data_IF_339381446301
#
_entry.id   IF_339381446301
#
_cell.length_a   1.000
_cell.length_b   1.000
_cell.length_c   1.000
_cell.angle_alpha   90.00
_cell.angle_beta   90.00
_cell.angle_gamma   90.00
#
_symmetry.space_group_name_H-M   'P 1'
#
loop_
_entity.id
_entity.type
_entity.pdbx_description
1 polymer ?
#
# COMPACT_ATOMS: atom_id res chain seq x y z
N UNK A 1 -40.61 28.38 18.23
CA UNK A 1 -39.19 28.60 18.41
C UNK A 1 -38.57 27.26 19.38
N UNK A 2 -38.53 26.31 20.45
CA UNK A 2 -38.52 25.99 21.56
C UNK A 2 -38.40 24.43 20.72
N UNK A 3 -39.74 24.20 20.25
CA UNK A 3 -39.52 22.80 19.51
C UNK A 3 -38.19 22.61 18.09
N UNK A 4 -38.11 23.73 17.41
CA UNK A 4 -37.28 23.38 16.59
C UNK A 4 -35.73 23.34 17.26
N UNK A 5 -35.43 24.61 17.56
CA UNK A 5 -34.03 24.02 18.23
C UNK A 5 -33.77 22.25 19.24
N UNK A 6 -34.44 21.98 19.66
CA UNK A 6 -34.59 20.64 19.93
C UNK A 6 -34.56 19.94 19.01
N UNK A 7 -35.08 19.39 17.84
CA UNK A 7 -35.27 19.22 16.98
C UNK A 7 -33.81 19.04 16.09
N UNK A 8 -33.32 20.45 16.11
CA UNK A 8 -31.89 20.65 15.27
C UNK A 8 -31.09 19.58 15.85
N UNK A 9 -30.97 20.33 17.64
CA UNK A 9 -30.12 19.40 18.12
C UNK A 9 -29.92 18.09 18.32
N UNK A 10 -30.92 17.57 17.91
CA UNK A 10 -31.19 16.21 18.04
C UNK A 10 -30.38 15.79 16.34
N UNK A 11 -31.08 16.16 15.44
CA UNK A 11 -30.79 15.99 14.10
C UNK A 11 -29.21 16.26 14.02
N UNK A 12 -28.34 17.41 14.51
CA UNK A 12 -27.37 17.30 14.58
C UNK A 12 -26.19 16.25 14.90
N UNK A 13 -27.12 15.84 16.60
CA UNK A 13 -26.22 14.55 17.44
C UNK A 13 -26.22 13.37 16.56
N UNK A 14 -27.54 13.00 16.05
CA UNK A 14 -27.28 11.89 15.34
C UNK A 14 -26.64 11.99 14.04
N UNK A 15 -26.31 13.25 13.56
CA UNK A 15 -25.40 13.22 11.91
C UNK A 15 -24.22 12.61 12.67
N UNK A 16 -23.48 13.37 13.71
CA UNK A 16 -22.46 13.01 14.40
C UNK A 16 -22.54 11.86 14.51
N UNK A 17 -22.89 11.13 15.40
CA UNK A 17 -22.68 9.51 15.19
C UNK A 17 -23.44 9.02 14.32
N UNK A 18 -23.89 9.38 13.16
CA UNK A 18 -23.61 8.53 12.13
C UNK A 18 -22.66 8.73 11.33
N UNK A 19 -21.65 10.06 11.20
CA UNK A 19 -20.50 9.97 10.71
C UNK A 19 -19.09 9.86 11.66
N UNK A 20 -19.71 9.08 12.82
CA UNK A 20 -18.29 9.18 13.56
C UNK A 20 -17.06 7.89 13.34
N UNK A 21 -17.64 7.08 12.35
CA UNK A 21 -16.64 5.98 11.96
C UNK A 21 -15.33 6.77 10.68
N UNK A 22 -16.18 7.38 9.89
CA UNK A 22 -15.84 7.87 8.89
C UNK A 22 -14.55 9.82 9.01
N UNK A 23 -15.29 9.94 10.73
CA UNK A 23 -14.57 11.10 11.07
C UNK A 23 -13.22 10.40 11.74
N UNK A 24 -13.65 9.34 12.29
CA UNK A 24 -12.14 8.12 13.36
C UNK A 24 -11.02 8.14 11.97
N UNK A 25 -11.72 7.36 10.40
CA UNK A 25 -11.07 7.28 9.58
C UNK A 25 -9.76 8.50 9.26
N UNK A 26 -10.60 9.42 9.17
CA UNK A 26 -10.05 10.75 8.53
C UNK A 26 -9.09 11.18 9.40
N UNK A 27 -9.36 11.37 10.54
CA UNK A 27 -8.07 11.70 12.12
C UNK A 27 -6.85 10.45 11.77
N UNK A 28 -7.59 9.29 11.81
CA UNK A 28 -6.40 8.14 11.71
C UNK A 28 -5.48 8.49 10.86
N UNK A 29 -5.65 8.55 9.25
CA UNK A 29 -5.23 8.87 8.36
C UNK A 29 -4.56 10.60 8.62
N UNK A 30 -4.90 11.51 8.92
CA UNK A 30 -4.11 12.50 9.56
C UNK A 30 -2.94 12.81 10.56
N UNK A 31 -3.21 11.75 11.41
CA UNK A 31 -2.25 11.16 12.80
C UNK A 31 -0.98 10.40 12.46
N UNK A 32 -1.04 9.49 11.39
CA UNK A 32 -0.56 8.70 10.99
C UNK A 32 0.67 8.99 10.48
N UNK A 33 0.63 9.92 9.25
CA UNK A 33 1.45 10.29 8.25
C UNK A 33 1.85 11.69 8.41
N UNK A 34 1.93 12.52 9.18
CA UNK A 34 2.07 13.96 9.45
C UNK A 34 3.33 13.95 10.43
N UNK A 35 3.00 13.18 11.42
CA UNK A 35 4.20 13.11 12.50
C UNK A 35 5.76 12.91 12.86
N UNK A 36 5.95 11.34 11.33
CA UNK A 36 7.31 10.89 11.01
C UNK A 36 7.92 11.26 10.12
N UNK A 37 7.20 12.88 9.33
CA UNK A 37 8.13 13.49 8.55
C UNK A 37 9.05 14.24 8.30
N UNK A 38 9.49 14.75 9.97
CA UNK A 38 10.21 15.67 10.52
C UNK A 38 11.94 15.45 10.51
N UNK A 39 12.02 13.95 10.84
CA UNK A 39 13.25 13.74 11.32
C UNK A 39 14.30 13.04 9.81
N UNK A 40 14.80 13.70 9.01
CA UNK A 40 15.67 13.17 7.92
C UNK A 40 16.68 12.11 7.94
N UNK A 41 16.85 11.84 9.19
CA UNK A 41 17.72 10.55 9.85
C UNK A 41 16.46 9.44 9.66
N UNK A 42 15.48 9.72 10.30
CA UNK A 42 14.26 8.36 10.14
C UNK A 42 14.23 7.86 9.27
N UNK A 43 14.00 8.82 8.26
CA UNK A 43 13.39 8.69 6.85
C UNK A 43 14.49 7.83 6.15
N UNK A 44 15.68 8.25 6.54
CA UNK A 44 16.78 7.05 5.62
C UNK A 44 16.58 6.05 6.25
N UNK A 45 16.90 5.84 7.31
CA UNK A 45 17.02 4.39 8.05
C UNK A 45 15.30 3.82 7.54
N UNK A 46 14.40 4.15 7.85
CA UNK A 46 13.12 3.78 7.19
C UNK A 46 12.88 3.11 6.03
N UNK A 47 14.37 3.96 4.75
CA UNK A 47 14.56 3.56 3.22
C UNK A 47 14.71 2.35 3.28
N UNK A 48 16.03 2.10 4.04
CA UNK A 48 16.51 1.46 3.83
C UNK A 48 16.15 0.19 4.30
N UNK A 49 15.15 0.09 5.40
CA UNK A 49 14.77 -0.93 5.96
C UNK A 49 13.61 -1.77 4.66
N UNK A 50 12.59 -0.98 4.49
CA UNK A 50 12.21 -1.24 3.34
C UNK A 50 12.82 -1.49 1.86
N UNK A 51 13.99 -1.04 1.31
CA UNK A 51 15.15 -1.70 0.36
C UNK A 51 15.25 -3.13 0.53
N UNK A 52 15.78 -2.96 1.63
CA UNK A 52 16.05 -4.79 2.67
C UNK A 52 15.15 -5.69 2.68
N UNK A 53 13.63 -5.22 3.08
CA UNK A 53 12.39 -5.91 2.71
C UNK A 53 11.87 -6.43 1.71
N UNK A 54 12.26 -5.79 0.85
CA UNK A 54 11.73 -5.98 -1.50
C UNK A 54 12.97 -6.81 -1.53
N UNK A 55 14.46 -6.45 -1.08
CA UNK A 55 15.12 -7.70 -1.65
C UNK A 55 15.27 -8.88 -0.66
N UNK A 56 14.80 -8.99 0.07
CA UNK A 56 14.58 -10.68 0.71
C UNK A 56 13.28 -10.90 0.30
N UNK A 57 12.04 -10.06 -0.02
CA UNK A 57 11.11 -10.78 -0.22
C UNK A 57 11.21 -11.30 -2.10
N UNK A 58 12.09 -10.47 -2.44
CA UNK A 58 12.05 -10.84 -4.04
C UNK A 58 12.83 -11.94 -3.85
N UNK A 59 13.88 -12.48 -3.16
CA UNK A 59 14.70 -13.40 -3.36
C UNK A 59 13.93 -15.03 -2.13
N UNK A 60 13.04 -14.68 -1.51
CA UNK A 60 12.02 -15.40 -1.14
C UNK A 60 10.79 -16.27 -2.69
N UNK A 61 10.41 -15.07 -2.95
CA UNK A 61 9.47 -15.36 -4.12
C UNK A 61 10.06 -15.73 -5.53
N UNK A 62 11.42 -15.63 -5.43
CA UNK A 62 11.93 -16.64 -6.28
C UNK A 62 11.93 -18.17 -6.07
N UNK A 63 12.86 -18.11 -5.14
CA UNK A 63 13.31 -19.22 -4.02
C UNK A 63 11.37 -20.10 -4.33
N UNK A 64 10.50 -19.82 -3.91
CA UNK A 64 9.06 -20.48 -3.46
C UNK A 64 8.48 -20.32 -4.92
N UNK A 65 8.76 -19.53 -5.90
CA UNK A 65 8.62 -19.62 -7.34
C UNK A 65 9.12 -21.06 -7.94
N UNK A 66 9.78 -21.58 -7.57
CA UNK A 66 10.27 -22.82 -8.36
C UNK A 66 9.78 -24.28 -7.40
N UNK A 67 10.23 -24.18 -6.31
CA UNK A 67 9.02 -24.86 -5.46
C UNK A 67 7.83 -24.98 -5.28
N UNK A 68 7.14 -24.09 -6.46
CA UNK A 68 5.55 -23.88 -6.19
C UNK A 68 5.00 -23.34 -4.72
N UNK A 69 5.46 -23.25 -4.10
CA UNK A 69 4.69 -22.69 -2.72
C UNK A 69 4.08 -21.25 -2.70
N UNK A 70 2.84 -21.54 -2.54
CA UNK A 70 1.81 -20.60 -2.29
C UNK A 70 2.02 -19.02 -1.56
N UNK A 71 2.04 -18.16 -1.36
CA UNK A 71 2.80 -16.74 -0.93
C UNK A 71 1.69 -15.81 -1.59
N UNK A 72 1.58 -14.75 -0.31
CA UNK A 72 0.75 -14.12 0.08
C UNK A 72 1.45 -12.70 0.82
N UNK A 73 1.84 -11.78 0.20
CA UNK A 73 2.26 -11.14 1.32
C UNK A 73 1.64 -9.48 0.44
N UNK A 74 1.64 -8.73 1.56
CA UNK A 74 1.15 -7.41 1.63
C UNK A 74 1.97 -6.20 1.99
N UNK A 75 2.39 -5.06 1.67
CA UNK A 75 2.78 -4.09 1.67
C UNK A 75 1.74 -2.85 2.33
N UNK A 76 1.97 -2.98 3.01
CA UNK A 76 1.24 -1.47 3.69
C UNK A 76 1.83 -0.31 3.48
N UNK A 77 0.97 0.76 2.65
CA UNK A 77 1.45 2.15 2.56
C UNK A 77 1.07 3.41 3.15
N UNK A 78 0.02 4.24 2.59
CA UNK A 78 -0.31 5.03 3.33
C UNK A 78 -1.78 4.45 4.48
N UNK A 79 -2.61 3.85 4.16
CA UNK A 79 -3.48 3.12 4.71
C UNK A 79 -3.05 2.16 5.90
N UNK A 80 -3.13 2.44 7.09
CA UNK A 80 -3.12 1.45 7.92
C UNK A 80 -4.03 0.18 8.03
N UNK A 81 -3.29 -0.80 8.05
CA UNK A 81 -4.12 -2.49 8.27
C UNK A 81 -4.45 -3.05 9.09
N UNK A 82 -4.39 -2.24 10.13
CA UNK A 82 -4.85 -2.72 11.61
C UNK A 82 -5.72 -3.95 11.66
N UNK A 83 -6.84 -3.65 11.02
CA UNK A 83 -8.09 -4.39 11.34
C UNK A 83 -7.43 -5.91 10.59
N UNK A 84 -7.03 -5.80 9.75
CA UNK A 84 -6.57 -7.02 8.62
C UNK A 84 -5.62 -7.78 9.85
N UNK A 85 -4.44 -7.22 9.91
CA UNK A 85 -2.94 -7.29 10.91
C UNK A 85 -3.60 -8.06 12.06
N UNK A 86 -4.70 -8.35 12.70
CA UNK A 86 -5.39 -8.66 14.06
C UNK A 86 -6.18 -9.70 13.86
N UNK A 87 -5.96 -9.83 12.58
CA UNK A 87 -7.04 -11.15 12.00
C UNK A 87 -6.07 -12.73 12.31
N UNK A 88 -4.35 -12.38 12.06
CA UNK A 88 -3.31 -13.23 12.21
C UNK A 88 -2.53 -12.86 13.55
N UNK A 89 -1.40 -13.20 13.59
CA UNK A 89 -0.26 -13.10 14.81
C UNK A 89 0.62 -12.08 14.42
N UNK A 90 0.49 -11.07 15.30
CA UNK A 90 1.70 -9.98 15.63
C UNK A 90 3.02 -10.73 15.54
N UNK A 91 3.75 -10.65 14.88
CA UNK A 91 5.39 -11.28 14.33
C UNK A 91 6.19 -9.98 15.05
N UNK A 92 6.22 -8.99 14.26
CA UNK A 92 6.88 -7.60 14.12
C UNK A 92 8.54 -8.36 14.52
N UNK A 93 9.24 -9.19 13.13
CA UNK A 93 10.16 -8.92 13.18
C UNK A 93 11.18 -8.51 11.97
N UNK A 94 11.83 -8.81 11.96
CA UNK A 94 13.33 -8.49 10.94
C UNK A 94 12.70 -9.23 9.02
N UNK A 95 12.58 -8.58 8.29
CA UNK A 95 12.47 -9.34 7.08
C UNK A 95 13.69 -10.10 6.65
N UNK A 96 14.11 -11.26 6.59
CA UNK A 96 14.56 -11.82 6.15
C UNK A 96 13.81 -13.52 4.65
N UNK A 97 14.45 -13.88 4.02
CA UNK A 97 14.07 -14.56 2.90
C UNK A 97 13.66 -16.30 3.50
N UNK A 98 14.56 -16.40 4.71
CA UNK A 98 14.30 -17.89 5.14
C UNK A 98 13.27 -17.59 6.79
N UNK A 99 12.88 -16.81 6.98
CA UNK A 99 11.79 -16.34 7.77
C UNK A 99 10.30 -16.64 7.08
N UNK A 100 10.49 -15.55 5.34
CA UNK A 100 9.45 -15.97 4.99
C UNK A 100 9.18 -17.07 4.10
N UNK A 101 10.31 -18.15 3.68
CA UNK A 101 10.60 -19.04 3.10
C UNK A 101 9.42 -20.48 4.79
N UNK A 102 9.70 -20.27 5.90
CA UNK A 102 9.27 -20.88 7.24
C UNK A 102 7.38 -20.60 7.22
N UNK A 103 7.54 -19.21 7.00
CA UNK A 103 6.18 -18.63 7.57
C UNK A 103 5.07 -19.49 6.34
N UNK A 104 5.78 -19.75 5.02
CA UNK A 104 4.80 -20.37 3.29
C UNK A 104 5.50 -21.53 3.97
N UNK A 105 6.11 -22.04 4.54
CA UNK A 105 6.48 -23.62 4.63
C UNK A 105 4.98 -24.08 4.73
N UNK A 106 4.97 -25.11 3.80
CA UNK A 106 3.25 -26.06 3.79
C UNK A 106 3.78 -27.01 5.37
N UNK A 107 2.34 -26.61 6.00
CA UNK A 107 1.89 -26.86 7.45
C UNK A 107 2.60 -25.99 8.42
N UNK A 108 3.27 -24.83 8.26
CA UNK A 108 3.22 -24.12 8.82
C UNK A 108 1.94 -23.19 9.86
N UNK A 109 1.74 -23.33 10.88
CA UNK A 109 0.71 -22.65 11.53
C UNK A 109 0.23 -21.53 10.56
N UNK A 110 1.09 -20.64 10.20
CA UNK A 110 0.87 -19.71 9.49
C UNK A 110 0.62 -19.24 8.02
N UNK A 111 0.89 -20.50 7.35
CA UNK A 111 1.25 -20.42 5.81
C UNK A 111 0.00 -19.82 5.59
N UNK A 112 -1.22 -20.45 5.78
CA UNK A 112 -2.56 -20.36 5.28
C UNK A 112 -3.44 -18.78 5.54
N UNK A 113 -2.75 -18.05 4.74
CA UNK A 113 -3.09 -16.43 5.40
C UNK A 113 -1.93 -15.44 3.78
N UNK A 114 -2.16 -14.32 4.53
CA UNK A 114 -1.45 -13.19 4.35
C UNK A 114 -0.51 -12.54 5.44
N UNK A 115 1.30 -12.65 4.81
CA UNK A 115 1.89 -11.56 5.60
C UNK A 115 2.02 -10.44 5.34
N UNK A 116 1.81 -9.34 6.25
CA UNK A 116 1.14 -7.79 6.11
C UNK A 116 3.17 -7.12 6.33
N UNK A 117 3.96 -6.42 5.33
CA UNK A 117 4.95 -5.78 5.59
C UNK A 117 4.32 -4.22 6.24
N UNK A 118 5.34 -3.49 7.38
CA UNK A 118 4.72 -2.13 7.71
C UNK A 118 6.12 -1.57 7.76
N UNK A 119 6.83 -1.00 7.24
CA UNK A 119 8.01 0.13 7.72
C UNK A 119 9.01 -0.77 7.52
N UNK A 120 9.13 -1.69 6.52
CA UNK A 120 10.05 -2.69 6.13
C UNK A 120 9.99 -3.70 6.96
N UNK A 121 9.35 -3.91 7.95
CA UNK A 121 9.05 -5.40 9.07
C UNK A 121 8.01 -6.31 8.38
N UNK A 122 8.30 -7.42 8.70
CA UNK A 122 7.46 -8.64 9.01
C UNK A 122 6.28 -8.47 9.78
N UNK A 123 5.54 -7.46 9.87
CA UNK A 123 4.20 -7.29 11.35
C UNK A 123 3.54 -7.90 11.71
N UNK A 124 3.21 -8.89 10.64
CA UNK A 124 2.29 -9.92 10.73
C UNK A 124 2.18 -10.71 10.17
N UNK A 125 1.89 -12.40 10.00
CA UNK A 125 1.50 -13.98 9.66
C UNK A 125 0.20 -14.18 9.76
N UNK A 126 -0.57 -15.07 8.67
CA UNK A 126 -1.39 -15.66 9.11
C UNK A 126 -2.89 -14.78 8.49
N UNK A 127 -2.73 -13.58 8.03
CA UNK A 127 -3.67 -12.67 8.32
C UNK A 127 -5.04 -13.02 7.28
N UNK A 128 -6.31 -12.96 7.71
CA UNK A 128 -7.21 -13.30 6.68
C UNK A 128 -7.53 -11.82 5.75
N UNK A 129 -7.83 -11.88 4.26
CA UNK A 129 -7.96 -10.90 3.06
C UNK A 129 -8.96 -10.91 3.10
N UNK A 130 -9.75 -10.02 2.36
CA UNK A 130 -10.87 -10.08 1.85
C UNK A 130 -10.82 -10.20 0.67
N UNK A 131 -12.04 -11.47 -0.19
CA UNK A 131 -11.75 -11.89 -1.48
C UNK A 131 -12.53 -10.57 -2.56
N UNK A 132 -11.65 -10.43 -3.93
CA UNK A 132 -12.48 -9.50 -5.03
C UNK A 132 -13.77 -10.12 -5.45
N UNK A 133 -15.22 -9.37 -5.22
CA UNK A 133 -16.14 -9.86 -5.62
C UNK A 133 -16.31 -9.51 -7.38
N UNK A 134 -14.93 -9.34 -7.79
CA UNK A 134 -15.15 -9.56 -9.54
C UNK A 134 -15.33 -10.52 -10.00
N UNK A 135 -17.04 -10.47 -10.69
CA UNK A 135 -17.44 -11.69 -11.30
C UNK A 135 -16.15 -11.82 -12.39
N UNK A 136 -15.90 -10.96 -13.40
CA UNK A 136 -15.35 -10.93 -14.56
C UNK A 136 -13.45 -11.20 -14.37
N UNK A 137 -13.20 -11.94 -13.05
CA UNK A 137 -11.98 -12.49 -12.82
C UNK A 137 -11.93 -13.55 -13.22
N UNK A 138 -10.35 -14.13 -14.32
CA UNK A 138 -10.46 -15.55 -14.99
C UNK A 138 -10.63 -16.54 -14.16
N UNK A 139 -11.46 -17.38 -14.25
CA UNK A 139 -11.47 -19.13 -13.43
C UNK A 139 -9.81 -19.45 -12.95
N UNK A 140 -9.30 -19.47 -13.57
CA UNK A 140 -7.44 -19.58 -13.16
C UNK A 140 -7.33 -19.15 -12.35
N UNK A 141 -7.97 -18.16 -11.25
CA UNK A 141 -6.83 -17.32 -10.46
C UNK A 141 -7.90 -18.38 -9.11
N UNK A 142 -6.42 -19.05 -8.52
CA UNK A 142 -6.77 -19.44 -7.04
C UNK A 142 -6.86 -18.31 -6.29
N UNK A 143 -7.00 -18.66 -5.07
CA UNK A 143 -8.02 -18.05 -3.85
C UNK A 143 -6.92 -16.97 -3.49
N UNK A 144 -5.62 -17.11 -3.32
CA UNK A 144 -4.49 -16.25 -3.42
C UNK A 144 -4.35 -15.03 -3.98
N UNK A 145 -4.83 -15.70 -5.38
CA UNK A 145 -4.71 -14.06 -6.45
C UNK A 145 -6.31 -13.31 -6.08
N UNK A 146 -7.40 -14.32 -6.23
CA UNK A 146 -8.50 -13.25 -5.35
C UNK A 146 -8.64 -12.67 -4.47
N UNK A 147 -7.78 -13.21 -3.31
CA UNK A 147 -7.95 -12.56 -2.03
C UNK A 147 -6.88 -10.93 -2.31
N UNK A 148 -5.40 -11.01 -2.96
CA UNK A 148 -4.57 -9.90 -3.03
C UNK A 148 -5.00 -8.78 -3.95
N UNK A 149 -6.30 -9.20 -4.69
CA UNK A 149 -6.82 -8.56 -5.77
C UNK A 149 -7.84 -7.40 -4.78
N UNK A 150 -8.46 -8.78 -3.98
CA UNK A 150 -9.85 -7.97 -3.09
C UNK A 150 -9.07 -7.29 -1.62
N UNK A 151 -7.61 -7.39 -1.72
CA UNK A 151 -6.77 -6.61 -0.82
C UNK A 151 -6.77 -5.08 -1.19
N UNK A 152 -6.19 -5.19 -2.73
CA UNK A 152 -6.01 -3.75 -3.62
C UNK A 152 -6.54 -3.03 -4.09
N UNK A 153 -7.90 -3.47 -4.12
CA UNK A 153 -9.36 -2.76 -4.08
C UNK A 153 -10.08 -1.94 -3.04
N UNK A 154 -9.53 -2.60 -2.04
CA UNK A 154 -10.50 -2.19 -0.75
C UNK A 154 -9.18 -1.16 -0.14
N UNK A 155 -7.53 -0.89 -0.41
CA UNK A 155 -6.82 -0.29 -0.05
C UNK A 155 -5.48 0.17 -0.76
N UNK A 156 -5.00 1.04 -1.19
CA UNK A 156 -3.64 1.34 -1.59
C UNK A 156 -2.38 0.61 -1.33
N UNK A 157 -2.51 -0.70 -0.58
CA UNK A 157 -1.66 -1.63 -0.39
C UNK A 157 -1.06 -2.26 -1.87
N UNK A 158 0.01 -2.65 -1.79
CA UNK A 158 0.93 -3.27 -2.74
C UNK A 158 0.98 -5.27 -2.45
N UNK A 159 0.16 -5.68 -3.31
CA UNK A 159 -0.24 -7.26 -2.85
C UNK A 159 1.13 -8.24 -4.13
N UNK A 160 1.86 -8.77 -3.52
CA UNK A 160 2.59 -9.94 -4.24
C UNK A 160 2.22 -11.06 -3.72
N UNK A 161 2.10 -11.79 -5.19
CA UNK A 161 1.28 -13.31 -4.88
C UNK A 161 2.06 -14.28 -5.53
N UNK A 162 2.31 -15.43 -4.80
CA UNK A 162 3.10 -16.60 -5.48
C UNK A 162 2.31 -17.66 -5.99
N UNK A 163 1.92 -18.19 -7.17
CA UNK A 163 0.65 -18.75 -7.76
C UNK A 163 1.36 -21.06 -6.85
N UNK A 164 0.63 -21.62 -5.86
CA UNK A 164 1.27 -22.80 -5.63
C UNK A 164 0.64 -23.99 -7.14
N UNK A 165 -0.24 -23.76 -7.91
CA UNK A 165 -0.29 -24.29 -9.01
C UNK A 165 0.92 -24.19 -9.85
N UNK A 166 1.18 -22.69 -10.34
CA UNK A 166 2.03 -22.40 -11.46
C UNK A 166 3.73 -22.25 -11.42
N UNK A 167 3.61 -21.36 -9.98
CA UNK A 167 4.82 -20.78 -9.85
C UNK A 167 4.97 -19.44 -10.08
N UNK A 168 3.98 -19.10 -10.72
CA UNK A 168 3.82 -17.68 -11.45
C UNK A 168 3.83 -16.32 -10.37
N UNK A 169 4.74 -15.76 -10.47
CA UNK A 169 4.70 -14.28 -9.30
C UNK A 169 3.75 -13.32 -9.98
N UNK A 170 3.10 -12.84 -8.97
CA UNK A 170 2.38 -11.54 -9.34
C UNK A 170 1.70 -10.60 -8.69
N UNK A 171 1.45 -8.95 -8.91
CA UNK A 171 1.42 -8.35 -8.14
C UNK A 171 -0.04 -7.74 -7.81
N UNK A 172 -0.83 -7.59 -7.42
CA UNK A 172 -2.17 -6.60 -7.65
C UNK A 172 -1.59 -5.27 -6.95
N UNK A 173 -2.52 -4.45 -7.56
CA UNK A 173 -2.58 -2.93 -7.05
C UNK A 173 -3.51 -2.02 -7.84
N UNK A 174 -4.11 -1.82 -6.91
CA UNK A 174 -5.68 -0.69 -7.27
C UNK A 174 -6.75 -1.59 -8.06
N UNK A 175 -6.84 -2.76 -7.55
CA UNK A 175 -7.79 -4.39 -8.66
C UNK A 175 -7.25 -4.68 -9.57
N UNK A 176 -5.63 -4.19 -9.96
CA UNK A 176 -4.98 -4.65 -11.23
C UNK A 176 -4.28 -5.51 -10.78
N UNK A 177 -4.12 -7.00 -10.91
CA UNK A 177 -2.93 -7.78 -11.23
C UNK A 177 -2.36 -8.18 -12.58
N UNK A 178 -1.12 -7.75 -12.14
CA UNK A 178 0.36 -7.85 -12.85
C UNK A 178 0.28 -9.17 -13.30
N UNK A 179 0.86 -10.03 -13.97
CA UNK A 179 1.00 -11.45 -13.63
C UNK A 179 2.57 -11.83 -14.75
N UNK A 180 3.15 -13.09 -14.25
CA UNK A 180 4.64 -13.01 -15.05
C UNK A 180 5.39 -12.21 -14.90
N UNK A 181 5.59 -11.45 -13.36
CA UNK A 181 6.85 -10.65 -13.33
C UNK A 181 8.14 -11.98 -13.07
N UNK A 182 9.16 -11.38 -14.01
CA UNK A 182 10.61 -11.80 -13.46
C UNK A 182 10.89 -11.04 -12.03
N UNK A 183 12.28 -11.69 -11.59
CA UNK A 183 12.56 -11.27 -10.44
C UNK A 183 12.99 -9.85 -10.05
N UNK A 184 13.56 -9.64 -11.30
CA UNK A 184 14.32 -7.62 -11.30
C UNK A 184 12.84 -7.23 -11.83
N UNK A 185 12.06 -7.37 -12.18
CA UNK A 185 10.65 -6.74 -12.81
C UNK A 185 10.28 -6.76 -11.56
N UNK A 186 9.61 -7.51 -10.36
CA UNK A 186 9.20 -7.41 -9.51
C UNK A 186 9.87 -6.44 -8.43
N UNK A 187 11.20 -6.53 -7.93
CA UNK A 187 12.17 -5.77 -7.07
C UNK A 187 11.76 -3.95 -7.98
N UNK A 188 11.65 -3.90 -9.25
CA UNK A 188 11.91 -2.67 -9.79
C UNK A 188 10.57 -1.83 -9.58
N UNK A 189 9.17 -3.01 -9.68
CA UNK A 189 7.93 -2.48 -9.36
C UNK A 189 7.76 -1.89 -7.93
N UNK A 190 8.57 -3.03 -6.72
CA UNK A 190 8.45 -2.88 -5.35
C UNK A 190 8.79 -1.23 -5.20
N UNK A 191 9.83 -1.37 -5.70
CA UNK A 191 10.72 -0.02 -4.88
C UNK A 191 10.58 1.30 -6.04
N UNK A 192 9.12 1.53 -6.96
CA UNK A 192 8.68 2.19 -7.36
C UNK A 192 7.48 2.65 -6.52
N UNK A 193 6.78 1.63 -6.14
CA UNK A 193 5.38 1.85 -5.25
C UNK A 193 5.52 1.77 -4.36
N UNK A 194 6.52 0.99 -3.46
CA UNK A 194 7.24 1.47 -1.76
C UNK A 194 7.92 2.87 -1.63
N UNK A 195 8.85 2.97 -2.27
CA UNK A 195 9.52 4.45 -2.05
C UNK A 195 9.10 5.17 -2.23
N UNK A 196 8.88 6.45 -1.73
CA UNK A 196 8.07 7.53 -2.20
C UNK A 196 9.87 8.17 -2.77
N UNK A 197 9.17 8.47 -4.55
CA UNK A 197 10.36 8.83 -5.47
C UNK A 197 10.56 10.44 -4.40
N UNK A 198 11.72 11.24 -4.48
CA UNK A 198 11.92 12.54 -3.86
C UNK A 198 11.07 13.33 -4.69
N UNK A 199 9.68 14.43 -4.00
CA UNK A 199 9.52 15.15 -5.24
C UNK A 199 10.47 15.91 -5.95
N UNK A 200 10.08 15.38 -7.57
CA UNK A 200 11.15 15.47 -8.92
C UNK A 200 11.25 16.98 -8.66
N UNK A 201 12.41 17.29 -8.53
CA UNK A 201 12.99 18.92 -8.45
C UNK A 201 12.71 19.27 -9.68
N UNK A 202 13.03 18.66 -10.81
CA UNK A 202 13.19 18.90 -11.88
C UNK A 202 11.93 19.19 -12.57
N UNK A 203 10.73 18.89 -11.94
CA UNK A 203 9.31 18.82 -11.94
C UNK A 203 8.54 19.96 -11.54
N UNK A 204 9.07 20.81 -10.10
CA UNK A 204 8.52 21.91 -9.92
C UNK A 204 9.49 22.99 -10.17
N UNK A 205 10.61 22.62 -10.98
CA UNK A 205 11.98 23.98 -11.54
C UNK A 205 11.09 23.80 -13.05
N UNK A 206 10.71 22.61 -13.23
CA UNK A 206 10.11 23.08 -14.62
C UNK A 206 8.37 23.84 -15.15
N UNK A 207 7.91 23.58 -13.49
CA UNK A 207 6.85 24.09 -12.74
C UNK A 207 6.51 25.74 -12.44
N UNK A 208 7.67 26.16 -11.72
CA UNK A 208 8.49 27.36 -11.62
C UNK A 208 8.60 27.81 -12.75
N UNK A 209 9.70 27.28 -13.28
CA UNK A 209 9.79 28.18 -15.02
C UNK A 209 8.82 28.92 -15.64
N UNK A 210 7.97 27.67 -15.93
CA UNK A 210 6.58 28.20 -16.77
C UNK A 210 5.36 28.74 -16.42
N UNK A 211 5.34 28.80 -14.82
CA UNK A 211 4.67 29.98 -13.95
C UNK A 211 5.70 31.22 -14.41
N UNK A 212 6.84 31.73 -14.24
CA UNK A 212 7.75 32.43 -14.18
C UNK A 212 7.84 33.40 -15.70
N UNK A 213 7.37 32.05 -16.41
CA UNK A 213 7.28 32.68 -17.89
C UNK A 213 5.90 32.92 -18.38
N UNK A 214 5.02 32.68 -17.81
CA UNK A 214 3.58 33.41 -18.13
C UNK A 214 3.12 34.53 -17.15
N UNK A 215 4.01 34.96 -15.91
CA UNK A 215 4.05 35.86 -15.33
C UNK A 215 4.86 37.29 -16.22
N UNK A 216 5.83 36.76 -16.50
CA UNK A 216 6.82 37.50 -17.59
C UNK A 216 6.09 38.19 -19.09
N UNK A 217 5.46 37.48 -19.29
CA UNK A 217 5.15 37.39 -20.99
C UNK A 217 3.65 38.64 -20.86
N UNK A 218 3.11 38.53 -19.43
CA UNK A 218 1.66 39.87 -18.88
C UNK A 218 2.27 41.23 -19.11
N UNK A 219 3.30 41.70 -19.13
CA UNK A 219 4.27 42.74 -19.05
C UNK A 219 4.68 43.65 -20.29
N UNK A 220 4.55 43.05 -21.18
CA UNK A 220 5.69 43.82 -22.27
C UNK A 220 4.44 43.92 -23.87
N UNK A 221 3.33 44.79 -23.26
CA UNK A 221 2.67 45.27 -24.53
C UNK A 221 1.90 46.86 -23.74
N UNK A 222 2.64 47.63 -23.48
CA UNK A 222 2.21 49.12 -23.25
C UNK A 222 3.53 50.17 -23.50
N UNK A 223 3.86 50.48 -24.45
CA UNK A 223 4.55 51.45 -24.54
C UNK A 223 4.64 51.62 -25.68
N UNK A 224 4.11 52.49 -26.95
CA UNK A 224 4.30 53.08 -28.06
C UNK A 224 3.26 53.59 -28.67
N UNK A 225 2.88 54.52 -28.47
CA UNK A 225 2.17 55.36 -29.02
C UNK A 225 1.97 56.77 -28.77
N UNK A 226 2.92 57.22 -28.95
CA UNK A 226 2.56 58.84 -28.97
C UNK A 226 3.66 59.09 -30.78
#
# INVERSE_FOLDING_TARGET
NFILSHVLSLGALALIVLFQPEIRRLLDQLGSSRLRSFNPFARTQQVTAIENAISQTVLACTEMSKSRTGVLIVFEREMALDDVARTGTIVDARVSSELLKNIFFVKAAMHDGAVIMRDGRLYAGGCMLPLSKNVNLSRDLGMRHRAGIGMSENSDAVVVIVSEETGTISVAIGGLLKRHLMPETLEKLLLNELIPQAPDEQREEKLHVRLWRLLTAGKGDKHDEI
#
